data_IF_136524720268
#
_entry.id   IF_136524720268
#
_cell.length_a   1.000
_cell.length_b   1.000
_cell.length_c   1.000
_cell.angle_alpha   90.00
_cell.angle_beta   90.00
_cell.angle_gamma   90.00
#
_symmetry.space_group_name_H-M   'P 1'
#
loop_
_entity.id
_entity.type
_entity.pdbx_description
1 polymer ?
#
# COMPACT_ATOMS: atom_id res chain seq x y z
N UNK A 1 -48.79 -5.52 15.95
CA UNK A 1 -47.68 -5.67 15.11
C UNK A 1 -46.70 -4.84 15.26
N UNK A 2 -46.23 -3.96 14.71
CA UNK A 2 -45.35 -2.55 14.76
C UNK A 2 -44.40 -2.90 16.19
N UNK A 3 -44.75 -3.38 17.61
CA UNK A 3 -43.95 -3.22 18.46
C UNK A 3 -43.09 -4.51 18.54
N UNK A 4 -43.81 -5.56 18.18
CA UNK A 4 -43.07 -6.91 17.87
C UNK A 4 -41.80 -7.10 17.07
N UNK A 5 -42.56 -5.89 15.24
CA UNK A 5 -41.11 -5.51 14.60
C UNK A 5 -40.61 -4.77 15.16
N UNK A 6 -40.27 -4.06 15.97
CA UNK A 6 -39.10 -2.63 16.24
C UNK A 6 -38.47 -4.06 17.45
N UNK A 7 -39.12 -4.76 18.36
CA UNK A 7 -38.67 -5.77 19.15
C UNK A 7 -37.38 -6.60 18.26
N UNK A 8 -38.25 -7.58 17.71
CA UNK A 8 -37.29 -8.54 16.36
C UNK A 8 -36.33 -7.95 15.54
N UNK A 9 -36.43 -6.09 15.27
CA UNK A 9 -35.22 -5.56 14.89
C UNK A 9 -34.18 -5.30 15.55
N UNK A 10 -34.64 -4.98 16.82
CA UNK A 10 -33.49 -4.84 18.21
C UNK A 10 -32.36 -5.92 18.24
N UNK A 11 -33.29 -7.58 18.24
CA UNK A 11 -33.14 -8.48 18.63
C UNK A 11 -31.95 -8.79 17.50
N UNK A 12 -32.00 -8.08 16.14
CA UNK A 12 -31.07 -8.72 14.99
C UNK A 12 -29.87 -7.43 14.86
N UNK A 13 -30.58 -6.51 15.73
CA UNK A 13 -28.99 -5.73 15.94
C UNK A 13 -28.09 -6.52 16.95
N UNK A 14 -28.85 -7.08 17.92
CA UNK A 14 -28.10 -7.55 19.15
C UNK A 14 -27.34 -8.92 18.34
N UNK A 15 -28.11 -9.79 17.83
CA UNK A 15 -27.25 -11.30 16.84
C UNK A 15 -26.07 -10.38 16.30
N UNK A 16 -26.06 -9.14 15.38
CA UNK A 16 -24.90 -8.69 14.40
C UNK A 16 -24.18 -8.05 15.67
N UNK A 17 -24.37 -7.52 16.91
CA UNK A 17 -23.11 -7.31 17.93
C UNK A 17 -22.52 -8.43 18.23
N UNK A 18 -23.20 -9.44 18.76
CA UNK A 18 -22.57 -11.11 18.81
C UNK A 18 -21.74 -11.20 18.35
N UNK A 19 -22.33 -11.66 17.20
CA UNK A 19 -21.49 -12.11 16.14
C UNK A 19 -20.57 -11.20 15.38
N UNK A 20 -20.24 -9.95 15.66
CA UNK A 20 -19.02 -8.99 15.94
C UNK A 20 -18.03 -9.38 16.66
N UNK A 21 -18.63 -9.49 17.68
CA UNK A 21 -17.45 -9.63 19.56
C UNK A 21 -17.08 -10.91 19.53
N UNK A 22 -17.85 -11.83 19.14
CA UNK A 22 -17.14 -12.98 19.14
C UNK A 22 -16.05 -13.94 17.84
N UNK A 23 -16.42 -13.20 17.17
CA UNK A 23 -15.45 -13.28 15.66
C UNK A 23 -14.63 -12.09 15.39
N UNK A 24 -14.33 -11.14 16.27
CA UNK A 24 -13.31 -9.76 15.80
C UNK A 24 -13.86 -9.36 15.03
N UNK A 25 -14.69 -9.94 14.17
CA UNK A 25 -15.21 -9.03 12.95
C UNK A 25 -16.22 -8.40 12.59
N UNK A 26 -16.23 -7.54 12.04
CA UNK A 26 -17.67 -6.31 11.74
C UNK A 26 -18.38 -6.42 10.94
N UNK A 27 -17.48 -7.24 9.63
CA UNK A 27 -18.25 -7.72 8.94
C UNK A 27 -18.78 -8.97 9.04
N UNK A 28 -18.58 -10.03 10.01
CA UNK A 28 -18.96 -11.33 10.31
C UNK A 28 -20.83 -10.70 10.82
N UNK A 29 -20.45 -9.82 12.02
CA UNK A 29 -22.01 -9.45 12.58
C UNK A 29 -22.93 -8.57 11.57
N UNK A 30 -22.34 -7.97 10.62
CA UNK A 30 -22.81 -6.94 9.42
C UNK A 30 -23.63 -7.99 8.59
N UNK A 31 -22.99 -8.91 8.57
CA UNK A 31 -23.56 -10.26 7.74
C UNK A 31 -24.29 -11.32 7.94
N UNK A 32 -24.10 -11.46 9.81
CA UNK A 32 -25.21 -11.61 10.30
C UNK A 32 -26.57 -11.40 10.50
N UNK A 33 -27.18 -10.21 10.32
CA UNK A 33 -27.74 -9.34 10.08
C UNK A 33 -28.67 -9.83 9.30
N UNK A 34 -28.66 -10.26 8.11
CA UNK A 34 -29.49 -10.24 6.91
C UNK A 34 -30.01 -12.12 6.91
N UNK A 35 -29.05 -12.16 7.27
CA UNK A 35 -28.97 -13.85 7.65
C UNK A 35 -29.98 -14.31 8.19
N UNK A 36 -30.13 -13.62 9.85
CA UNK A 36 -30.80 -13.95 10.96
C UNK A 36 -32.25 -13.42 10.66
N UNK A 37 -32.28 -11.97 9.94
CA UNK A 37 -33.44 -11.66 9.15
C UNK A 37 -34.05 -12.62 8.78
N UNK A 38 -33.64 -13.57 7.22
CA UNK A 38 -33.57 -14.33 6.87
C UNK A 38 -34.82 -15.66 7.13
N UNK A 39 -34.01 -16.26 7.89
CA UNK A 39 -34.29 -17.10 8.77
C UNK A 39 -35.45 -16.72 9.75
N UNK A 40 -35.47 -15.38 9.89
CA UNK A 40 -36.67 -15.24 11.09
C UNK A 40 -38.10 -15.12 10.10
N UNK A 41 -37.79 -14.90 8.92
CA UNK A 41 -38.96 -14.90 7.67
C UNK A 41 -39.52 -15.88 6.85
N UNK A 42 -38.24 -17.08 6.66
CA UNK A 42 -38.46 -18.06 6.55
C UNK A 42 -39.28 -18.87 7.84
N UNK A 43 -39.11 -18.67 9.06
CA UNK A 43 -39.95 -19.48 10.41
C UNK A 43 -41.03 -18.57 10.28
N UNK A 44 -41.03 -17.24 10.29
CA UNK A 44 -42.91 -16.84 10.59
C UNK A 44 -43.33 -16.57 9.80
N UNK A 45 -42.83 -16.07 8.09
CA UNK A 45 -43.70 -15.32 7.61
C UNK A 45 -44.19 -13.83 7.70
N UNK A 46 -43.09 -13.25 8.86
CA UNK A 46 -43.23 -11.79 9.04
C UNK A 46 -42.13 -11.03 7.84
N UNK A 47 -42.21 -10.59 7.42
CA UNK A 47 -40.90 -9.93 6.82
C UNK A 47 -40.50 -8.94 7.89
N UNK A 48 -39.43 -8.40 8.57
CA UNK A 48 -38.93 -7.62 9.42
C UNK A 48 -38.57 -6.07 8.80
N UNK A 49 -37.83 -5.91 7.43
CA UNK A 49 -37.65 -5.00 6.24
C UNK A 49 -38.86 -5.21 5.44
N UNK A 50 -39.20 -3.73 4.98
CA UNK A 50 -39.91 -3.68 3.86
C UNK A 50 -38.59 -4.09 2.90
N UNK A 51 -39.03 -4.62 1.19
CA UNK A 51 -38.53 -5.17 0.54
C UNK A 51 -37.92 -4.07 -0.61
N UNK A 52 -37.39 -2.93 0.49
CA UNK A 52 -36.58 -1.98 0.01
C UNK A 52 -35.64 -1.32 0.74
N UNK A 53 -35.72 -1.97 2.11
CA UNK A 53 -34.91 -1.31 3.54
C UNK A 53 -33.81 -1.90 4.17
N UNK A 54 -33.25 -2.78 3.60
CA UNK A 54 -31.87 -3.99 4.06
C UNK A 54 -30.58 -2.78 2.90
N UNK A 55 -30.48 -1.65 3.70
CA UNK A 55 -29.31 -0.58 3.65
C UNK A 55 -28.15 -1.18 4.26
N UNK A 56 -27.73 -2.44 3.55
CA UNK A 56 -26.18 -3.33 3.89
C UNK A 56 -24.86 -2.11 3.68
N UNK A 57 -24.95 -1.03 5.27
CA UNK A 57 -23.92 0.06 4.73
C UNK A 57 -22.48 -0.74 5.63
N UNK A 58 -21.87 -1.38 4.48
CA UNK A 58 -20.36 -1.76 5.23
C UNK A 58 -19.64 -0.04 4.95
N UNK A 59 -19.84 -0.07 5.93
CA UNK A 59 -18.70 1.42 6.63
C UNK A 59 -18.07 0.68 7.34
N UNK A 60 -16.35 0.50 6.53
CA UNK A 60 -15.52 0.54 6.57
C UNK A 60 -14.89 1.79 7.21
N UNK A 61 -14.81 2.08 8.87
CA UNK A 61 -14.28 2.45 9.17
C UNK A 61 -12.47 3.16 9.23
N UNK A 62 -12.64 4.25 7.97
CA UNK A 62 -11.26 4.54 8.51
C UNK A 62 -10.70 5.02 9.43
N UNK A 63 -9.60 3.51 10.08
CA UNK A 63 -9.48 4.20 11.40
C UNK A 63 -8.07 5.07 11.54
N UNK A 64 -8.13 6.19 12.16
CA UNK A 64 -7.31 7.30 12.30
C UNK A 64 -6.41 6.32 13.11
N UNK A 65 -4.86 6.94 13.17
CA UNK A 65 -4.14 6.35 13.64
C UNK A 65 -4.54 7.18 16.01
N UNK A 66 -4.33 6.55 16.82
CA UNK A 66 -4.31 6.76 18.31
C UNK A 66 -3.96 8.31 18.34
N UNK A 67 -4.49 9.21 18.88
CA UNK A 67 -3.79 10.37 19.43
C UNK A 67 -2.75 9.92 20.75
N UNK A 68 -1.56 10.51 20.58
CA UNK A 68 -0.05 10.65 21.49
C UNK A 68 0.15 9.21 20.94
N UNK A 69 0.12 8.41 20.03
CA UNK A 69 1.25 7.63 19.20
C UNK A 69 2.21 8.50 18.44
N UNK A 70 3.25 8.17 18.45
CA UNK A 70 4.61 8.62 17.41
C UNK A 70 4.34 8.20 16.61
N UNK A 71 4.52 8.89 15.12
CA UNK A 71 4.12 8.47 13.67
C UNK A 71 5.05 9.04 13.03
N UNK A 72 6.53 8.66 13.24
CA UNK A 72 7.34 9.67 12.07
C UNK A 72 7.21 9.03 10.76
N UNK A 73 7.02 10.44 9.89
CA UNK A 73 6.99 10.33 8.26
C UNK A 73 8.47 10.17 7.75
N UNK A 74 8.80 9.98 6.64
CA UNK A 74 9.91 9.97 5.77
C UNK A 74 10.53 8.36 5.79
N UNK A 75 11.58 7.83 4.78
CA UNK A 75 12.10 6.72 5.00
C UNK A 75 13.46 6.70 5.23
N UNK A 76 14.26 5.36 5.66
CA UNK A 76 15.45 5.10 5.95
C UNK A 76 16.30 4.25 5.21
N UNK A 77 16.08 3.39 4.09
CA UNK A 77 16.72 2.81 3.38
C UNK A 77 15.27 2.80 2.27
N UNK A 78 16.41 2.93 0.31
CA UNK A 78 15.49 2.56 -0.34
C UNK A 78 16.55 1.37 -1.22
N UNK A 79 15.58 0.39 -1.71
CA UNK A 79 15.88 -0.26 -2.91
C UNK A 79 15.13 -0.25 -4.13
N UNK A 80 15.97 -0.56 -5.44
CA UNK A 80 15.55 -0.48 -6.64
C UNK A 80 15.67 -1.48 -7.09
N UNK A 81 14.73 -2.15 -7.92
CA UNK A 81 14.66 -3.51 -8.45
C UNK A 81 14.53 -3.34 -10.16
N UNK A 82 15.41 -3.39 -10.72
CA UNK A 82 14.78 -3.42 -12.09
C UNK A 82 13.95 -4.14 -12.63
N UNK A 83 12.75 -3.81 -13.48
CA UNK A 83 11.66 -4.37 -13.45
C UNK A 83 11.97 -6.09 -14.38
N UNK A 84 13.47 -5.71 -15.30
CA UNK A 84 13.97 -6.24 -16.47
C UNK A 84 14.14 -7.90 -15.00
N UNK A 85 14.17 -7.50 -13.99
CA UNK A 85 14.97 -9.02 -12.44
C UNK A 85 14.15 -9.54 -12.12
N UNK A 86 12.59 -8.86 -12.62
CA UNK A 86 11.28 -9.76 -11.83
C UNK A 86 10.60 -10.45 -12.94
N UNK A 87 10.39 -11.84 -12.84
CA UNK A 87 9.53 -12.67 -13.69
C UNK A 87 8.51 -12.66 -13.14
N UNK A 88 7.29 -12.17 -14.06
CA UNK A 88 6.26 -12.47 -13.77
C UNK A 88 5.44 -10.86 -13.61
N UNK A 89 4.39 -10.82 -13.55
CA UNK A 89 3.45 -9.49 -12.75
C UNK A 89 4.16 -8.92 -11.46
N UNK A 90 4.64 -8.27 -10.87
CA UNK A 90 4.96 -7.99 -9.27
C UNK A 90 4.99 -6.30 -9.23
N UNK A 91 3.77 -5.97 -8.32
CA UNK A 91 2.69 -6.57 -7.22
C UNK A 91 1.73 -6.63 -8.31
N UNK A 92 0.34 -7.57 -7.60
CA UNK A 92 -0.46 -8.05 -8.41
C UNK A 92 -1.64 -7.52 -7.35
N UNK A 93 -2.40 -7.03 -7.99
CA UNK A 93 -3.72 -6.47 -7.01
C UNK A 93 -4.58 -7.47 -6.31
N UNK A 94 -4.53 -9.09 -6.75
CA UNK A 94 -4.78 -10.00 -6.43
C UNK A 94 -4.02 -10.69 -5.00
N UNK A 95 -2.57 -9.81 -4.83
CA UNK A 95 -1.66 -10.50 -3.94
C UNK A 95 -1.70 -9.48 -2.61
N UNK A 96 -2.86 -8.69 -3.04
CA UNK A 96 -2.99 -7.61 -1.63
C UNK A 96 -4.09 -8.00 -1.23
N UNK A 97 -4.33 -8.76 0.14
CA UNK A 97 -4.97 -8.97 0.92
C UNK A 97 -5.27 -8.03 2.48
N UNK A 98 -6.28 -7.60 2.79
CA UNK A 98 -6.59 -6.73 3.94
C UNK A 98 -5.50 -5.66 3.89
N UNK A 99 -5.20 -4.82 3.23
CA UNK A 99 -4.14 -3.96 2.60
C UNK A 99 -2.81 -3.69 2.61
N UNK A 100 -2.12 -5.25 3.09
CA UNK A 100 -0.84 -5.58 2.44
C UNK A 100 -1.03 -6.26 1.40
N UNK A 101 0.50 -6.68 0.96
CA UNK A 101 0.90 -7.56 0.20
C UNK A 101 1.55 -8.49 0.76
N UNK A 102 0.63 -9.89 -0.05
CA UNK A 102 1.25 -10.79 0.88
C UNK A 102 1.97 -12.01 -0.17
N UNK A 103 2.98 -11.24 -1.36
CA UNK A 103 3.55 -12.24 -2.25
C UNK A 103 4.85 -11.09 -2.51
N UNK A 104 6.17 -11.91 -2.67
CA UNK A 104 7.38 -11.07 -2.90
C UNK A 104 7.39 -11.38 -4.07
N UNK A 105 8.12 -10.92 -4.95
CA UNK A 105 8.24 -10.90 -6.52
C UNK A 105 9.37 -12.17 -6.74
N UNK A 106 8.90 -12.82 -7.92
CA UNK A 106 9.81 -14.01 -8.20
C UNK A 106 11.35 -13.03 -8.98
N UNK A 107 12.11 -13.75 -8.52
CA UNK A 107 13.54 -12.57 -9.26
C UNK A 107 14.11 -13.62 -10.75
N UNK A 108 14.62 -13.18 -11.42
CA UNK A 108 15.38 -13.80 -12.15
C UNK A 108 16.60 -14.54 -11.86
N UNK A 109 16.34 -15.68 -11.82
CA UNK A 109 17.81 -16.39 -11.55
C UNK A 109 18.68 -17.18 -12.75
N UNK A 110 19.88 -16.49 -12.74
CA UNK A 110 20.52 -16.32 -13.32
C UNK A 110 21.72 -15.45 -13.70
N UNK A 111 23.31 -15.40 -14.48
CA UNK A 111 23.64 -14.20 -15.31
C UNK A 111 21.97 -13.22 -16.19
N UNK A 112 22.19 -11.49 -15.90
CA UNK A 112 23.08 -11.14 -15.40
C UNK A 112 22.18 -11.24 -13.49
N UNK A 113 22.54 -11.68 -12.43
CA UNK A 113 21.63 -11.63 -11.33
C UNK A 113 21.74 -10.31 -10.85
N UNK A 114 19.70 -10.37 -10.35
CA UNK A 114 19.45 -9.04 -9.90
C UNK A 114 20.22 -8.22 -8.68
N UNK A 115 20.66 -7.40 -9.31
CA UNK A 115 21.33 -5.95 -8.81
C UNK A 115 20.54 -4.80 -8.75
N UNK A 116 20.28 -5.38 -7.32
CA UNK A 116 19.78 -3.77 -6.49
C UNK A 116 20.34 -2.67 -6.44
N UNK A 117 19.86 -1.31 -6.80
CA UNK A 117 20.55 -0.21 -5.96
C UNK A 117 19.95 0.17 -4.51
N UNK A 118 20.53 -0.63 -3.90
CA UNK A 118 20.53 0.27 -2.29
C UNK A 118 21.12 1.58 -2.39
N UNK A 119 20.35 2.18 -1.74
CA UNK A 119 20.48 3.74 -1.30
C UNK A 119 20.41 3.57 0.43
N UNK A 120 21.45 4.39 0.98
CA UNK A 120 21.08 4.35 2.31
C UNK A 120 20.65 6.15 2.33
N UNK A 121 19.61 6.44 3.16
CA UNK A 121 19.10 7.78 3.04
C UNK A 121 19.50 8.55 4.71
N UNK A 122 19.99 9.75 4.03
CA UNK A 122 19.76 10.71 5.18
C UNK A 122 18.69 11.08 5.72
N UNK A 123 18.39 11.79 7.16
CA UNK A 123 16.62 11.85 7.70
C UNK A 123 16.47 13.40 6.74
N UNK A 124 15.33 13.29 6.47
CA UNK A 124 14.17 14.07 5.27
C UNK A 124 14.62 14.09 4.18
N UNK A 125 15.15 12.87 3.44
CA UNK A 125 15.67 12.73 1.75
C UNK A 125 15.06 11.77 1.47
N UNK A 126 14.15 10.76 1.80
CA UNK A 126 13.17 10.25 0.87
C UNK A 126 11.84 10.48 1.68
N UNK A 127 11.19 10.68 0.50
CA UNK A 127 9.76 10.79 0.17
C UNK A 127 9.08 9.85 -0.56
N UNK A 128 7.86 9.10 -0.14
CA UNK A 128 7.17 8.93 -1.43
C UNK A 128 5.48 9.22 -1.08
N UNK A 129 4.98 9.61 -1.90
CA UNK A 129 3.48 10.26 -1.99
C UNK A 129 2.46 9.38 -3.10
N UNK A 130 1.18 9.15 -3.11
CA UNK A 130 0.24 9.08 -3.94
C UNK A 130 -0.86 9.44 -3.85
N UNK A 131 -1.48 9.56 -5.03
CA UNK A 131 -2.80 10.50 -4.89
C UNK A 131 -3.74 9.39 -6.44
N UNK A 132 -4.69 9.68 -5.55
CA UNK A 132 -5.94 8.84 -6.60
C UNK A 132 -6.38 10.30 -7.60
N UNK A 133 -6.17 10.31 -8.97
CA UNK A 133 -6.94 10.79 -9.87
C UNK A 133 -7.88 10.82 -10.99
N UNK A 134 -8.49 11.29 -11.47
CA UNK A 134 -9.11 11.18 -12.77
C UNK A 134 -10.66 10.95 -12.25
N UNK A 135 -11.22 11.09 -13.38
CA UNK A 135 -13.12 11.74 -13.01
C UNK A 135 -13.68 9.91 -12.98
N UNK A 136 -14.77 9.33 -12.18
CA UNK A 136 -15.21 8.30 -12.06
C UNK A 136 -15.17 7.14 -13.20
N UNK A 137 -14.87 6.17 -13.27
CA UNK A 137 -14.87 5.57 -14.19
C UNK A 137 -13.15 5.52 -14.74
N UNK A 138 -12.71 6.69 -14.61
CA UNK A 138 -11.75 6.56 -15.30
C UNK A 138 -10.30 6.73 -14.07
N UNK A 139 -10.63 6.66 -12.92
CA UNK A 139 -10.00 6.79 -11.99
C UNK A 139 -8.51 5.53 -11.82
N UNK A 140 -6.85 6.49 -11.94
CA UNK A 140 -5.91 6.06 -11.85
C UNK A 140 -4.77 6.32 -10.33
N UNK A 141 -4.64 5.88 -10.03
CA UNK A 141 -3.33 5.94 -8.98
C UNK A 141 -2.09 6.55 -9.47
N UNK A 142 -2.19 7.88 -9.39
CA UNK A 142 -0.31 8.40 -9.07
C UNK A 142 0.60 8.03 -8.18
N UNK A 143 1.78 7.50 -8.39
CA UNK A 143 2.58 7.24 -7.28
C UNK A 143 4.16 8.15 -7.68
N UNK A 144 4.63 8.58 -6.80
CA UNK A 144 5.95 9.49 -6.89
C UNK A 144 7.07 9.35 -5.54
N UNK A 145 8.31 9.15 -5.96
CA UNK A 145 9.37 8.84 -5.27
C UNK A 145 10.11 9.85 -5.18
N UNK A 146 10.77 10.28 -4.28
CA UNK A 146 11.49 11.45 -4.19
C UNK A 146 12.47 10.84 -3.03
N UNK A 147 14.23 11.00 -3.62
CA UNK A 147 15.35 10.83 -3.28
C UNK A 147 16.37 11.25 -3.07
N UNK A 148 17.14 12.38 -2.10
CA UNK A 148 18.45 12.91 -2.39
C UNK A 148 19.36 12.12 -1.51
N UNK A 149 20.41 12.31 -1.80
CA UNK A 149 21.73 11.29 -1.85
C UNK A 149 22.72 12.67 -1.67
N UNK A 150 23.77 12.83 -0.41
CA UNK A 150 24.66 14.02 -0.39
C UNK A 150 25.83 13.43 -0.59
N UNK A 151 26.72 14.21 -1.32
CA UNK A 151 28.58 13.78 -2.11
C UNK A 151 28.24 13.50 -3.25
N UNK A 152 28.93 12.90 -3.81
CA UNK A 152 29.96 13.23 -5.44
C UNK A 152 30.42 11.97 -5.08
N UNK A 153 30.69 11.13 -5.48
CA UNK A 153 31.80 9.58 -5.00
C UNK A 153 31.46 8.96 -6.44
N UNK A 154 32.54 8.13 -6.95
CA UNK A 154 32.53 7.19 -8.62
C UNK A 154 31.46 6.13 -7.43
N UNK A 155 31.61 5.58 -7.09
CA UNK A 155 30.44 4.51 -6.33
C UNK A 155 28.69 5.12 -6.89
N UNK A 156 28.54 6.44 -5.98
CA UNK A 156 27.24 6.69 -6.02
C UNK A 156 27.24 6.80 -7.96
N UNK A 157 28.36 7.54 -8.83
CA UNK A 157 28.06 8.10 -9.87
C UNK A 157 27.68 6.32 -10.60
N UNK A 158 28.20 5.26 -10.65
CA UNK A 158 28.32 4.23 -10.70
C UNK A 158 26.65 3.27 -10.62
N UNK A 159 26.06 3.83 -9.45
CA UNK A 159 24.85 3.50 -8.83
C UNK A 159 24.14 3.93 -9.92
N UNK A 160 24.29 5.51 -10.03
CA UNK A 160 23.17 6.16 -10.80
C UNK A 160 23.17 5.70 -12.22
N UNK A 161 24.15 5.54 -13.19
CA UNK A 161 24.74 5.16 -14.03
C UNK A 161 23.73 3.70 -14.52
N UNK A 162 23.72 2.88 -13.51
CA UNK A 162 22.46 1.59 -13.58
C UNK A 162 20.63 2.16 -13.83
N UNK A 163 20.80 3.39 -13.61
CA UNK A 163 19.33 3.80 -14.09
C UNK A 163 18.67 4.25 -14.95
N UNK A 164 19.54 4.11 -16.35
CA UNK A 164 19.74 4.80 -17.51
C UNK A 164 18.71 3.84 -18.13
N UNK A 165 17.56 4.45 -18.69
CA UNK A 165 16.54 3.70 -19.55
C UNK A 165 16.39 2.40 -18.81
N UNK A 166 16.28 2.59 -17.25
CA UNK A 166 16.08 1.26 -16.21
C UNK A 166 14.74 1.62 -15.73
N UNK A 167 13.34 0.83 -16.27
CA UNK A 167 12.09 1.04 -14.62
C UNK A 167 12.54 0.36 -13.74
N UNK A 168 12.40 0.58 -12.47
CA UNK A 168 12.35 -0.16 -11.41
C UNK A 168 10.97 -0.39 -10.21
N UNK A 169 11.01 -1.41 -10.05
CA UNK A 169 9.90 -1.15 -8.63
C UNK A 169 10.91 -1.18 -7.52
N UNK A 170 10.32 0.16 -6.52
CA UNK A 170 11.21 0.66 -5.86
C UNK A 170 10.17 0.20 -4.28
N UNK A 171 11.05 -0.60 -3.38
CA UNK A 171 10.84 -0.76 -1.59
C UNK A 171 11.67 0.20 -1.09
N UNK A 172 10.86 1.44 -0.31
CA UNK A 172 11.24 2.19 0.81
C UNK A 172 10.86 1.24 2.31
N UNK A 173 11.94 1.61 3.16
CA UNK A 173 11.73 1.08 4.62
C UNK A 173 12.00 2.58 4.92
N UNK A 174 10.26 2.72 5.60
CA UNK A 174 10.24 3.79 6.72
C UNK A 174 10.58 4.22 7.52
N UNK A 175 10.78 4.58 8.22
CA UNK A 175 11.37 5.27 10.17
C UNK A 175 10.84 4.60 10.87
N UNK A 176 9.24 4.36 10.93
CA UNK A 176 8.52 3.20 11.77
C UNK A 176 9.16 2.07 11.64
N UNK A 177 10.19 1.27 10.03
CA UNK A 177 10.47 0.01 10.05
C UNK A 177 9.08 -0.75 9.09
N UNK A 178 8.40 0.06 8.65
CA UNK A 178 7.48 -0.31 7.31
C UNK A 178 8.10 -0.28 6.72
N UNK A 179 7.54 -1.44 5.95
CA UNK A 179 8.08 -1.58 4.01
C UNK A 179 7.07 -1.21 3.00
N UNK A 180 7.03 -0.34 1.89
CA UNK A 180 6.61 0.03 1.09
C UNK A 180 6.95 0.08 -0.22
N UNK A 181 5.80 -0.63 -0.91
CA UNK A 181 6.46 -1.25 -2.62
C UNK A 181 5.70 -0.35 -3.48
N UNK A 182 6.81 0.65 -4.44
CA UNK A 182 6.00 1.54 -5.61
C UNK A 182 6.17 0.88 -6.65
N UNK A 183 5.67 0.98 -7.68
CA UNK A 183 5.33 0.46 -8.73
C UNK A 183 5.26 -0.67 -9.09
N UNK A 184 5.38 -1.07 -10.56
CA UNK A 184 4.82 -2.68 -11.05
C UNK A 184 6.00 -2.76 -12.24
N UNK A 185 6.68 -4.72 -11.93
CA UNK A 185 7.17 -5.12 -13.15
C UNK A 185 6.44 -5.08 -14.53
N UNK A 186 5.47 -4.18 -14.82
CA UNK A 186 4.42 -3.96 -15.90
C UNK A 186 4.77 -2.48 -16.46
N UNK A 187 4.73 -1.44 -15.21
CA UNK A 187 4.87 -0.02 -15.17
C UNK A 187 5.81 -0.08 -13.99
N UNK A 188 7.16 0.10 -14.54
CA UNK A 188 8.34 0.76 -13.40
C UNK A 188 8.40 2.81 -12.73
N UNK A 189 8.78 2.69 -12.41
CA UNK A 189 9.25 3.56 -11.78
C UNK A 189 10.48 4.16 -12.58
N UNK A 190 10.36 5.38 -13.22
CA UNK A 190 11.55 5.94 -14.43
C UNK A 190 12.03 7.29 -12.99
N UNK A 191 13.78 7.10 -13.36
CA UNK A 191 14.14 8.32 -12.41
C UNK A 191 14.51 9.63 -13.44
N UNK A 192 14.25 10.40 -12.98
CA UNK A 192 15.17 12.00 -13.46
C UNK A 192 16.08 12.05 -12.37
N UNK A 193 17.42 12.44 -13.24
CA UNK A 193 18.22 12.18 -12.12
C UNK A 193 19.21 13.60 -12.29
N UNK A 194 18.96 14.53 -11.08
CA UNK A 194 19.89 15.28 -11.25
C UNK A 194 21.24 15.45 -10.19
N UNK A 195 22.04 16.56 -10.66
CA UNK A 195 23.11 16.43 -9.61
C UNK A 195 23.55 17.76 -9.48
N UNK A 196 23.68 18.67 -7.92
CA UNK A 196 24.23 20.03 -8.21
C UNK A 196 25.33 19.84 -7.12
N UNK A 197 26.74 20.71 -7.57
CA UNK A 197 27.80 20.82 -7.18
C UNK A 197 27.86 21.71 -5.59
N UNK A 198 26.58 22.23 -5.97
CA UNK A 198 26.92 24.08 -5.55
C UNK A 198 27.58 24.76 -5.81
N UNK A 199 27.06 26.36 -5.63
CA UNK A 199 27.86 27.13 -6.16
C UNK A 199 28.75 27.55 -5.55
N UNK A 200 28.50 28.06 -3.83
CA UNK A 200 29.01 28.36 -2.61
C UNK A 200 29.58 27.53 -1.52
N UNK A 201 30.56 27.94 -0.80
CA UNK A 201 30.45 26.46 0.19
C UNK A 201 29.60 26.08 0.93
N UNK A 202 28.48 26.73 1.17
CA UNK A 202 27.59 26.30 1.62
C UNK A 202 26.64 25.42 1.33
N UNK A 203 26.34 25.32 -0.18
CA UNK A 203 25.15 24.88 -0.67
C UNK A 203 25.33 23.37 -0.78
N UNK A 204 24.38 22.69 -0.77
CA UNK A 204 24.33 21.59 -0.66
C UNK A 204 25.07 20.65 -1.73
N UNK A 205 26.00 20.39 -1.72
CA UNK A 205 25.82 19.05 -2.96
C UNK A 205 25.40 17.69 -3.06
N UNK A 206 24.67 17.47 -3.55
CA UNK A 206 23.59 16.14 -3.52
C UNK A 206 23.06 16.00 -4.90
N UNK A 207 23.47 14.24 -5.21
CA UNK A 207 22.32 14.13 -5.92
C UNK A 207 20.75 13.98 -5.66
N UNK A 208 19.63 14.71 -6.21
CA UNK A 208 18.52 14.66 -6.41
C UNK A 208 17.51 13.43 -7.60
N UNK A 209 16.89 12.45 -6.98
CA UNK A 209 16.39 11.48 -7.94
C UNK A 209 14.79 11.59 -7.75
N UNK A 210 14.20 11.62 -8.76
CA UNK A 210 12.51 11.52 -8.92
C UNK A 210 12.19 10.63 -9.60
N UNK A 211 10.96 10.23 -9.27
CA UNK A 211 10.51 9.19 -10.07
C UNK A 211 8.57 9.49 -10.28
N UNK A 212 8.43 9.73 -10.67
CA UNK A 212 6.92 9.53 -10.70
C UNK A 212 6.00 9.00 -12.00
N UNK A 213 5.20 8.20 -11.73
CA UNK A 213 4.36 7.76 -12.93
C UNK A 213 2.88 7.47 -12.28
N UNK A 214 1.30 7.55 -13.51
CA UNK A 214 0.46 7.09 -13.16
C UNK A 214 0.03 6.33 -14.18
N UNK A 215 -1.36 5.83 -13.84
CA UNK A 215 -2.04 4.78 -14.61
C UNK A 215 -1.98 3.65 -13.44
N UNK A 216 -1.61 4.00 -12.23
CA UNK A 216 -1.61 2.21 -11.40
C UNK A 216 -2.73 1.79 -10.58
N UNK A 217 -3.01 0.74 -10.70
CA UNK A 217 -4.56 -0.13 -10.17
C UNK A 217 -4.73 0.66 -8.40
N UNK A 218 -3.43 0.68 -8.32
CA UNK A 218 -3.66 0.76 -6.43
C UNK A 218 -2.67 1.93 -6.13
N UNK A 219 -2.38 2.17 -5.08
CA UNK A 219 -1.19 2.82 -4.56
C UNK A 219 -0.35 1.91 -4.13
N UNK A 220 0.45 3.15 -4.03
CA UNK A 220 1.50 2.02 -2.80
C UNK A 220 1.00 1.35 -1.64
N UNK A 221 2.60 0.20 -1.30
CA UNK A 221 1.18 -0.87 -0.46
C UNK A 221 2.38 -1.79 0.16
N UNK A 222 1.91 -1.20 1.29
CA UNK A 222 2.54 -2.29 2.71
C UNK A 222 3.55 -3.34 1.99
N UNK A 223 4.14 -4.36 2.28
CA UNK A 223 4.71 -5.24 2.26
C UNK A 223 4.48 -6.01 3.65
N UNK A 224 3.87 -7.19 3.70
CA UNK A 224 3.58 -7.92 5.06
C UNK A 224 4.38 -8.42 5.60
N UNK A 225 4.67 -8.35 7.24
CA UNK A 225 5.98 -8.43 7.57
C UNK A 225 6.62 -9.67 7.91
N UNK A 226 5.95 -10.57 7.62
CA UNK A 226 6.72 -12.00 7.97
C UNK A 226 7.55 -12.13 6.13
N UNK A 227 7.47 -11.40 5.11
CA UNK A 227 7.97 -11.62 4.05
C UNK A 227 9.22 -11.02 4.00
N UNK A 228 9.93 -11.31 2.80
CA UNK A 228 11.36 -10.96 2.71
C UNK A 228 11.89 -11.06 1.25
N UNK A 229 12.37 -10.53 0.80
CA UNK A 229 13.00 -9.89 -0.63
C UNK A 229 13.99 -10.29 -0.53
N UNK A 230 14.58 -11.38 -1.53
CA UNK A 230 16.08 -11.82 -1.24
C UNK A 230 16.63 -10.23 -2.39
N UNK A 231 17.83 -9.98 -1.21
CA UNK A 231 18.82 -8.85 -1.52
C UNK A 231 18.52 -7.71 -0.62
N UNK A 232 17.38 -7.63 0.28
CA UNK A 232 16.27 -6.50 1.09
C UNK A 232 16.71 -6.98 1.97
N UNK A 233 17.94 -6.45 2.85
CA UNK A 233 17.93 -6.59 4.30
C UNK A 233 17.60 -5.49 4.85
N UNK A 234 16.88 -6.06 6.27
CA UNK A 234 15.83 -5.19 7.59
C UNK A 234 17.55 -4.55 8.10
N UNK A 235 18.38 -5.16 8.43
CA UNK A 235 19.54 -4.07 9.37
C UNK A 235 19.85 -3.00 9.11
#
# INVERSE_FOLDING_TARGET
MQLLKILMSLALVFIGALVATETGSVLAGVVAIPLASYAVTATTGVSLFASHGLAVATLAALNRTPQQTVNPGGGRRLFLIPTDQITGEWPKRADITAGELTVVPTLVTGPPVGTFVEVQVSDNSLKVDEALKGPTGYQSWEQSLEVKVAGYTKDQVAAVEKLINTEVVAVAILNDGQRVVLGTSLSGLQFEVTHTSGAKGGDRREWTMKAKNDGYMFGYIPLGNALAIAGVTLA
#
